data_IF_627620687423
#
_entry.id   IF_627620687423
#
_cell.length_a   1.000
_cell.length_b   1.000
_cell.length_c   1.000
_cell.angle_alpha   90.00
_cell.angle_beta   90.00
_cell.angle_gamma   90.00
#
_symmetry.space_group_name_H-M   'P 1'
#
loop_
_entity.id
_entity.type
_entity.pdbx_description
1 polymer ?
#
# COMPACT_ATOMS: atom_id res chain seq x y z
N UNK A 1 -1.38 -9.36 -10.37
CA UNK A 1 -1.00 -8.19 -10.58
C UNK A 1 -0.05 -8.22 -8.50
N UNK A 2 1.07 -8.32 -8.53
CA UNK A 2 1.57 -8.39 -7.38
C UNK A 2 1.88 -6.99 -6.83
N UNK A 3 2.19 -6.23 -5.83
CA UNK A 3 2.29 -4.97 -5.08
C UNK A 3 3.67 -5.29 -3.71
N UNK A 4 4.15 -4.91 -3.18
CA UNK A 4 4.69 -5.23 -2.63
C UNK A 4 4.91 -3.67 -1.78
N UNK A 5 4.42 -3.99 -0.33
CA UNK A 5 4.51 -2.92 0.69
C UNK A 5 5.97 -2.89 1.70
N UNK A 6 6.37 -1.89 1.29
CA UNK A 6 7.69 -1.15 2.04
C UNK A 6 7.71 -0.01 3.30
N UNK A 7 8.44 -0.82 4.04
CA UNK A 7 8.19 -0.01 5.62
C UNK A 7 9.84 0.60 5.84
N UNK A 8 9.58 1.98 6.57
CA UNK A 8 10.76 2.68 7.03
C UNK A 8 9.84 3.20 8.34
N UNK A 9 10.65 3.31 9.30
CA UNK A 9 10.78 4.30 10.31
C UNK A 9 11.62 5.08 10.49
N UNK A 10 10.81 6.45 10.38
CA UNK A 10 10.83 7.77 10.68
C UNK A 10 11.78 7.97 11.96
N UNK A 11 12.90 9.13 11.91
CA UNK A 11 13.24 9.94 12.70
C UNK A 11 12.85 10.10 13.98
N UNK A 12 11.36 10.79 14.40
CA UNK A 12 10.48 10.67 14.77
C UNK A 12 10.03 9.41 15.20
N UNK A 13 9.84 8.69 15.00
CA UNK A 13 9.84 6.71 15.62
C UNK A 13 8.32 6.79 14.79
N UNK A 14 7.58 7.78 14.34
CA UNK A 14 6.64 7.49 12.98
C UNK A 14 7.16 5.96 12.18
N UNK A 15 5.97 5.44 12.19
CA UNK A 15 6.74 4.25 10.40
C UNK A 15 5.53 4.72 9.47
N UNK A 16 6.45 4.59 8.15
CA UNK A 16 5.84 4.83 7.24
C UNK A 16 5.36 3.80 6.44
N UNK A 17 4.59 3.46 5.28
CA UNK A 17 4.44 2.30 4.85
C UNK A 17 4.18 2.70 3.19
N UNK A 18 4.44 2.29 1.93
CA UNK A 18 3.95 2.73 1.06
C UNK A 18 4.38 1.51 -0.34
N UNK A 19 3.43 1.69 -1.35
CA UNK A 19 3.47 0.96 -2.44
C UNK A 19 4.00 1.69 -3.67
N UNK A 20 5.37 1.64 -3.95
CA UNK A 20 5.86 2.47 -4.76
C UNK A 20 5.51 1.70 -6.07
N UNK A 21 4.76 0.89 -6.57
CA UNK A 21 4.10 0.32 -7.77
C UNK A 21 3.10 1.27 -7.71
N UNK A 22 2.35 2.33 -6.79
CA UNK A 22 1.32 2.70 -6.91
C UNK A 22 1.17 4.34 -6.35
N UNK A 23 1.69 5.15 -7.37
CA UNK A 23 2.04 6.94 -7.03
C UNK A 23 0.63 6.94 -6.20
N UNK A 24 1.51 7.77 -4.72
CA UNK A 24 0.59 8.16 -3.78
C UNK A 24 -0.01 7.37 -2.67
N UNK A 25 0.18 5.99 -2.74
CA UNK A 25 -0.05 4.98 -1.69
C UNK A 25 0.94 5.02 -0.95
N UNK A 26 0.69 6.20 0.43
CA UNK A 26 1.62 5.76 1.39
C UNK A 26 0.35 6.15 2.54
N UNK A 27 1.22 5.63 4.14
CA UNK A 27 0.66 6.31 5.57
C UNK A 27 1.44 5.62 6.43
N UNK A 28 1.00 6.56 7.21
CA UNK A 28 2.15 6.69 8.69
C UNK A 28 1.21 5.53 9.83
N UNK A 29 1.66 5.17 10.40
CA UNK A 29 1.43 4.85 11.50
C UNK A 29 2.46 4.54 13.05
N UNK A 30 2.00 4.03 14.32
CA UNK A 30 2.41 4.47 15.11
C UNK A 30 3.58 2.57 15.09
N UNK A 31 3.49 1.93 14.44
CA UNK A 31 3.90 0.92 14.36
C UNK A 31 3.66 0.30 12.73
N UNK A 32 4.94 -0.33 12.47
CA UNK A 32 4.79 -1.14 10.96
C UNK A 32 3.71 -1.59 10.78
N UNK A 33 2.86 -2.56 11.61
CA UNK A 33 1.75 -3.15 11.32
C UNK A 33 0.49 -1.90 10.87
N UNK A 34 0.25 -0.80 11.91
CA UNK A 34 -0.54 0.13 11.44
C UNK A 34 -0.17 0.88 10.07
N UNK A 35 0.78 1.42 10.23
CA UNK A 35 1.15 1.98 8.83
C UNK A 35 0.82 0.95 7.52
N UNK A 36 1.27 -0.49 8.00
CA UNK A 36 0.98 -1.27 6.61
C UNK A 36 -0.52 -1.45 6.08
N UNK A 37 -1.12 -1.30 7.50
CA UNK A 37 -2.47 -2.00 7.31
C UNK A 37 -3.56 -0.98 6.53
N UNK A 38 -2.96 0.39 6.78
CA UNK A 38 -3.22 1.85 6.57
C UNK A 38 -3.03 2.04 4.94
N UNK A 39 -1.38 1.48 4.23
CA UNK A 39 -1.39 1.70 2.97
C UNK A 39 -2.23 0.26 2.22
N UNK A 40 -2.36 -0.76 2.91
CA UNK A 40 -3.12 -1.40 2.37
C UNK A 40 -4.91 -1.76 1.89
N UNK A 41 -5.25 -0.57 3.02
CA UNK A 41 -6.39 0.13 2.46
C UNK A 41 -6.36 0.98 1.35
N UNK A 42 -5.34 1.86 1.39
CA UNK A 42 -5.54 2.98 0.21
C UNK A 42 -5.31 2.17 -0.85
N UNK A 43 -4.61 1.09 -1.08
CA UNK A 43 -4.00 0.56 -2.31
C UNK A 43 -5.29 0.00 -2.53
N UNK A 44 -6.31 -0.74 -1.77
CA UNK A 44 -7.62 -1.07 -2.32
C UNK A 44 -8.36 -0.55 -3.08
N UNK A 45 -8.09 0.72 -2.10
CA UNK A 45 -8.99 1.55 -2.27
C UNK A 45 -9.11 2.26 -4.10
N UNK A 46 -7.77 2.24 -4.74
CA UNK A 46 -7.38 2.64 -5.75
C UNK A 46 -7.36 2.09 -6.57
N UNK A 47 -7.17 0.46 -6.47
CA UNK A 47 -7.47 -0.42 -7.71
C UNK A 47 -9.20 -0.62 -7.39
N UNK A 48 -9.47 -0.49 -6.80
CA UNK A 48 -11.35 -0.92 -6.83
C UNK A 48 -11.63 0.54 -7.72
N UNK A 49 -11.58 1.75 -7.56
CA UNK A 49 -11.77 2.63 -8.29
C UNK A 49 -11.49 2.82 -9.59
N UNK A 50 -10.26 1.80 -9.90
CA UNK A 50 -9.74 1.88 -11.04
C UNK A 50 -10.62 1.16 -12.30
N UNK A 51 -11.37 -0.12 -11.68
CA UNK A 51 -12.07 -1.29 -11.84
C UNK A 51 -13.24 -0.80 -12.47
N UNK A 52 -13.87 0.18 -11.20
CA UNK A 52 -15.03 0.50 -11.20
C UNK A 52 -15.06 1.61 -12.54
N UNK A 53 -14.39 2.86 -12.49
CA UNK A 53 -14.00 3.12 -13.90
C UNK A 53 -13.54 3.01 -15.28
N UNK A 54 -12.95 1.69 -15.19
CA UNK A 54 -12.47 0.94 -16.35
C UNK A 54 -11.29 1.15 -16.61
N UNK A 55 -10.80 1.64 -16.05
CA UNK A 55 -8.67 1.88 -16.36
C UNK A 55 -8.19 0.57 -16.27
N UNK A 56 -8.95 -0.32 -15.64
CA UNK A 56 -8.34 -1.24 -15.07
C UNK A 56 -9.10 -2.90 -15.79
N UNK A 57 -8.27 -3.78 -15.84
CA UNK A 57 -9.52 -5.45 -16.45
C UNK A 57 -9.24 -6.22 -14.72
N UNK A 58 -10.37 -7.19 -14.73
CA UNK A 58 -10.57 -7.90 -13.47
C UNK A 58 -9.11 -8.78 -13.99
N UNK A 59 -8.43 -9.22 -12.95
CA UNK A 59 -7.41 -10.16 -12.52
C UNK A 59 -6.96 -10.33 -11.43
N UNK A 60 -6.19 -11.16 -11.10
CA UNK A 60 -5.70 -11.53 -9.75
C UNK A 60 -4.12 -10.24 -9.31
N UNK A 61 -4.88 -9.88 -8.07
CA UNK A 61 -4.45 -9.31 -7.53
C UNK A 61 -3.56 -9.96 -5.90
N UNK A 62 -2.02 -9.54 -5.81
CA UNK A 62 -1.16 -9.82 -4.78
C UNK A 62 -0.59 -8.69 -4.28
N UNK A 63 -1.20 -8.38 -2.54
CA UNK A 63 -0.37 -7.24 -2.29
C UNK A 63 0.58 -8.03 -0.95
N UNK A 64 1.75 -7.83 -0.89
CA UNK A 64 2.72 -8.66 0.16
C UNK A 64 3.76 -7.44 0.89
N UNK A 65 4.09 -7.87 2.06
CA UNK A 65 4.95 -6.77 2.73
C UNK A 65 6.20 -7.32 2.23
N UNK A 66 7.20 -6.23 1.91
CA UNK A 66 8.07 -6.32 1.41
C UNK A 66 9.35 -7.14 2.52
N UNK A 67 10.35 -8.10 2.48
CA UNK A 67 11.26 -8.28 3.67
C UNK A 67 12.06 -7.12 4.19
N UNK A 68 12.33 -6.98 5.23
CA UNK A 68 13.42 -5.90 5.70
C UNK A 68 14.16 -5.97 5.69
#
# INVERSE_FOLDING_TARGET
MEFSIETEQEADGRWIAEIPALPGVLAYGATADEAMAKAEVLALRVLAERLEHGESRAHSIKISVAPA
#
